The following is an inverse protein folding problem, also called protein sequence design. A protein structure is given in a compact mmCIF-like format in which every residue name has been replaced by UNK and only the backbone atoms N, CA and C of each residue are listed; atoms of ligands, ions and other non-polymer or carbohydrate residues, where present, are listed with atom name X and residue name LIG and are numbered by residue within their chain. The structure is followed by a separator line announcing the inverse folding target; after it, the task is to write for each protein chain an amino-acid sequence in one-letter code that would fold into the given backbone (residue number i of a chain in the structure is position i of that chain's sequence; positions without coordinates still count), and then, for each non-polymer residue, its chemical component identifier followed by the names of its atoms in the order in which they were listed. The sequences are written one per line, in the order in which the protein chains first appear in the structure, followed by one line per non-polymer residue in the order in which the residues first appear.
data_IF_630964474180
#
_entry.id   IF_630964474180
#
_cell.length_a   1.000
_cell.length_b   1.000
_cell.length_c   1.000
_cell.angle_alpha   90.00
_cell.angle_beta   90.00
_cell.angle_gamma   90.00
#
_symmetry.space_group_name_H-M   'P 1'
#
loop_
_entity.id
_entity.type
_entity.pdbx_description
1 polymer ?
#
# COMPACT_ATOMS: atom_id res chain seq x y z
N UNK A 1 3.79 29.13 8.53
CA UNK A 1 4.41 28.04 8.93
C UNK A 1 6.14 28.06 8.76
N UNK A 2 6.84 27.47 8.68
CA UNK A 2 8.24 27.53 8.60
C UNK A 2 8.68 26.26 7.16
N UNK A 3 7.57 25.32 7.59
CA UNK A 3 7.69 23.91 6.16
C UNK A 3 6.42 23.10 6.55
N UNK A 4 6.17 22.81 5.58
CA UNK A 4 5.31 21.91 4.97
C UNK A 4 5.60 21.00 4.20
N UNK A 5 4.59 19.71 4.13
CA UNK A 5 4.52 18.79 3.38
C UNK A 5 4.02 18.08 3.13
N UNK A 6 3.61 17.36 2.16
CA UNK A 6 2.00 16.45 1.58
C UNK A 6 2.42 14.99 1.21
N UNK A 7 2.08 14.05 1.61
CA UNK A 7 2.22 12.44 0.88
C UNK A 7 1.42 12.53 0.10
N UNK A 8 0.42 13.16 -0.50
CA UNK A 8 -0.25 12.99 -1.70
C UNK A 8 -0.12 14.26 -2.79
N UNK A 9 0.24 14.34 -3.77
CA UNK A 9 0.89 15.21 -5.12
C UNK A 9 -0.79 16.13 -4.36
N UNK A 10 -1.58 15.12 -4.59
CA UNK A 10 -3.23 16.38 -4.74
C UNK A 10 -3.04 17.27 -3.27
N UNK A 11 -2.33 17.16 -2.28
CA UNK A 11 -2.55 17.53 -0.89
C UNK A 11 -1.44 18.91 -1.32
N UNK A 12 -0.53 18.29 -2.09
CA UNK A 12 0.35 19.78 -2.60
C UNK A 12 0.11 20.69 -3.26
N UNK A 13 -0.76 20.52 -4.22
CA UNK A 13 -1.29 21.33 -5.17
C UNK A 13 -2.86 22.11 -4.46
N UNK A 14 -3.32 21.51 -3.41
CA UNK A 14 -4.09 22.12 -2.58
C UNK A 14 -3.72 23.62 -1.25
N UNK A 15 -2.25 22.82 -0.93
CA UNK A 15 -1.65 23.83 -0.29
C UNK A 15 -1.38 24.72 -1.53
N UNK A 16 -0.70 24.61 -2.32
CA UNK A 16 -0.30 26.36 -2.96
C UNK A 16 -1.44 26.63 -3.49
N UNK A 17 -2.54 26.09 -4.09
CA UNK A 17 -3.99 27.43 -4.34
C UNK A 17 -4.33 27.69 -3.80
N UNK A 18 -5.08 27.13 -1.94
CA UNK A 18 -5.68 27.53 -1.08
C UNK A 18 -4.94 28.32 0.33
N UNK A 19 -3.71 27.74 0.19
CA UNK A 19 -2.81 28.52 1.52
C UNK A 19 -1.50 29.18 1.09
N UNK A 20 -1.10 29.34 -0.36
CA UNK A 20 -0.82 30.30 -1.01
C UNK A 20 1.30 29.87 -0.56
N UNK A 21 0.81 28.08 -0.48
CA UNK A 21 2.47 27.88 -0.02
C UNK A 21 2.88 26.83 -1.60
N UNK A 22 3.96 28.01 -1.74
CA UNK A 22 4.58 27.57 -2.98
C UNK A 22 5.76 26.43 -2.82
N UNK A 23 6.15 26.45 -1.43
CA UNK A 23 7.62 25.34 -0.81
C UNK A 23 6.82 24.14 -0.27
N UNK A 24 5.98 23.92 -0.20
CA UNK A 24 5.28 22.80 -0.07
C UNK A 24 5.94 21.73 -0.53
N UNK A 25 6.46 20.23 -0.04
CA UNK A 25 7.12 19.11 -0.50
C UNK A 25 6.54 18.08 -0.29
N UNK A 26 6.46 17.47 -1.74
CA UNK A 26 5.80 16.02 -1.51
C UNK A 26 6.60 15.04 -1.16
N UNK A 27 6.80 13.93 -0.06
CA UNK A 27 7.37 13.02 1.08
C UNK A 27 6.62 12.07 1.06
N UNK A 28 7.35 11.41 1.66
CA UNK A 28 6.83 9.78 1.73
C UNK A 28 5.57 9.62 3.11
N UNK A 29 4.66 8.96 2.85
CA UNK A 29 3.79 8.65 3.88
C UNK A 29 5.00 8.06 5.25
N UNK A 30 4.01 8.97 6.59
CA UNK A 30 5.37 8.58 7.19
C UNK A 30 5.66 7.00 8.11
N UNK A 31 5.09 6.04 7.53
CA UNK A 31 5.19 5.03 7.71
C UNK A 31 5.97 4.50 6.97
N UNK A 32 6.00 4.95 5.73
CA UNK A 32 7.52 4.31 5.10
C UNK A 32 9.02 4.80 5.15
N UNK A 33 8.83 5.68 6.14
CA UNK A 33 10.48 6.06 7.20
C UNK A 33 11.05 5.09 7.56
N UNK A 34 10.46 4.14 8.28
CA UNK A 34 10.82 3.07 8.97
C UNK A 34 10.99 1.64 7.43
N UNK A 35 11.67 1.14 7.92
CA UNK A 35 12.52 0.05 7.09
C UNK A 35 11.49 -1.16 7.80
N UNK A 36 11.39 -2.23 6.45
CA UNK A 36 11.27 -3.41 6.42
C UNK A 36 11.21 -4.57 7.77
N UNK A 37 12.95 -4.42 7.79
CA UNK A 37 13.62 -4.51 9.18
C UNK A 37 13.48 -4.04 10.75
N UNK A 38 12.84 -2.65 10.62
CA UNK A 38 12.05 -2.20 11.66
C UNK A 38 10.70 -2.63 12.50
N UNK A 39 9.81 -2.88 10.95
CA UNK A 39 8.75 -3.66 11.39
C UNK A 39 8.73 -5.16 11.50
N UNK A 40 9.95 -6.14 11.02
CA UNK A 40 10.01 -7.31 11.64
C UNK A 40 10.58 -7.86 12.77
N UNK A 41 10.72 -6.02 13.26
CA UNK A 41 11.17 -6.97 15.33
C UNK A 41 9.49 -7.00 15.77
N UNK A 42 8.48 -6.68 15.27
CA UNK A 42 7.02 -7.30 15.34
C UNK A 42 6.88 -8.23 15.55
N UNK A 43 7.43 -9.15 13.88
CA UNK A 43 6.54 -10.10 13.49
C UNK A 43 7.43 -11.15 14.03
N UNK A 44 7.38 -12.84 13.10
CA UNK A 44 7.88 -14.08 13.26
C UNK A 44 8.54 -13.87 11.87
N UNK A 45 9.83 -13.78 11.72
CA UNK A 45 10.42 -13.95 10.03
C UNK A 45 10.35 -15.31 9.65
N UNK A 46 9.74 -16.28 8.77
CA UNK A 46 9.58 -17.46 7.97
C UNK A 46 9.96 -17.10 6.55
N UNK A 47 11.33 -18.26 6.68
CA UNK A 47 11.57 -18.49 4.48
C UNK A 47 10.45 -19.16 4.01
N UNK A 48 9.95 -20.17 4.86
CA UNK A 48 9.30 -21.27 4.26
C UNK A 48 8.19 -19.82 3.03
N UNK A 49 7.47 -20.97 2.06
CA UNK A 49 6.63 -19.79 1.43
C UNK A 49 5.21 -20.77 1.90
N UNK A 50 4.03 -19.38 2.53
CA UNK A 50 3.11 -19.52 3.02
C UNK A 50 1.57 -20.10 1.89
N UNK A 51 1.88 -19.90 0.80
CA UNK A 51 0.69 -20.36 -0.09
C UNK A 51 -0.17 -18.73 0.53
N UNK A 52 -0.18 -17.85 0.58
CA UNK A 52 -0.95 -16.86 1.38
C UNK A 52 -1.38 -15.90 0.54
N UNK A 53 -3.04 -15.67 0.11
CA UNK A 53 -2.88 -14.70 -0.94
C UNK A 53 -4.18 -13.80 0.89
N UNK A 54 -3.13 -12.82 1.15
CA UNK A 54 -3.89 -11.88 2.15
C UNK A 54 -4.71 -11.04 1.40
N UNK A 55 -6.27 -10.84 2.08
CA UNK A 55 -7.10 -10.50 1.48
C UNK A 55 -7.68 -8.86 2.75
N UNK A 56 -7.13 -7.99 2.54
CA UNK A 56 -7.63 -7.05 3.14
C UNK A 56 -8.41 -5.83 2.57
N UNK A 57 -9.43 -6.37 2.82
CA UNK A 57 -10.87 -5.70 1.78
C UNK A 57 -11.51 -5.14 2.88
N UNK A 58 -11.89 -3.76 3.10
CA UNK A 58 -12.67 -2.88 3.88
C UNK A 58 -14.14 -2.64 3.78
N UNK A 59 -14.49 -2.62 2.77
CA UNK A 59 -15.48 -2.18 1.54
C UNK A 59 -15.77 -3.67 0.88
N UNK A 60 -16.73 -4.95 1.80
CA UNK A 60 -16.72 -6.02 1.05
C UNK A 60 -17.57 -6.10 -0.24
N UNK A 61 -17.40 -6.95 -1.48
CA UNK A 61 -18.75 -7.05 -2.05
C UNK A 61 -18.63 -8.24 -2.86
N UNK A 62 -19.03 -8.87 -3.63
CA UNK A 62 -18.75 -9.71 -4.87
C UNK A 62 -18.12 -9.76 -5.64
N UNK A 63 -17.83 -8.50 -6.49
CA UNK A 63 -16.98 -8.41 -7.08
C UNK A 63 -16.00 -8.15 -7.15
N UNK A 64 -15.50 -8.09 -5.52
CA UNK A 64 -13.98 -8.21 -4.75
C UNK A 64 -13.69 -9.76 -4.80
N UNK A 65 -15.14 -10.23 -4.09
CA UNK A 65 -14.88 -11.49 -3.89
C UNK A 65 -14.36 -12.32 -5.19
N UNK A 66 -15.32 -12.13 -6.23
CA UNK A 66 -14.62 -12.57 -7.94
C UNK A 66 -13.27 -12.39 -8.27
N UNK A 67 -12.72 -11.28 -8.12
CA UNK A 67 -11.60 -11.21 -7.89
C UNK A 67 -10.56 -11.72 -7.14
N UNK A 68 -10.78 -11.73 -5.38
CA UNK A 68 -10.02 -13.11 -4.95
C UNK A 68 -9.99 -14.13 -5.34
N UNK A 69 -11.12 -14.75 -5.93
CA UNK A 69 -11.06 -16.12 -6.42
C UNK A 69 -10.54 -16.26 -7.36
N UNK A 70 -10.61 -15.63 -8.31
CA UNK A 70 -9.78 -15.15 -9.55
C UNK A 70 -8.09 -15.31 -9.37
N UNK A 71 -7.57 -14.12 -8.42
CA UNK A 71 -6.56 -14.22 -8.34
C UNK A 71 -5.72 -15.61 -7.27
N UNK A 72 -6.62 -15.86 -6.67
CA UNK A 72 -6.38 -17.57 -5.39
C UNK A 72 -6.46 -18.48 -6.58
N UNK A 73 -7.16 -19.14 -7.39
CA UNK A 73 -6.81 -19.94 -8.47
C UNK A 73 -5.76 -19.84 -9.30
N UNK A 74 -5.49 -18.65 -10.33
CA UNK A 74 -4.69 -18.36 -11.14
C UNK A 74 -3.21 -18.84 -10.31
N UNK A 75 -2.78 -17.69 -9.22
CA UNK A 75 -1.32 -18.09 -8.48
C UNK A 75 -1.52 -19.31 -7.76
N UNK A 76 -2.81 -20.30 -7.25
CA UNK A 76 -2.65 -21.21 -6.56
C UNK A 76 -2.19 -20.86 -4.67
N UNK A 77 -2.81 -19.85 -4.63
CA UNK A 77 -3.03 -18.94 -3.27
C UNK A 77 -4.11 -19.54 -2.81
N UNK A 78 -3.72 -19.63 -0.91
CA UNK A 78 -5.28 -19.62 -0.08
C UNK A 78 -5.79 -18.33 0.16
N UNK A 79 -6.48 -18.08 0.02
CA UNK A 79 -7.11 -16.64 0.85
C UNK A 79 -6.83 -16.86 1.92
N UNK A 80 -6.63 -15.89 2.78
CA UNK A 80 -6.83 -15.23 4.15
C UNK A 80 -7.04 -13.66 4.41
N UNK A 81 -8.39 -13.94 5.24
CA UNK A 81 -8.71 -12.70 5.28
C UNK A 81 -8.50 -12.26 7.07
N UNK A 82 -7.93 -10.79 7.16
CA UNK A 82 -7.65 -10.03 8.49
C UNK A 82 -9.13 -10.05 9.30
N UNK A 83 -10.42 -9.55 8.13
CA UNK A 83 -11.33 -8.89 9.06
C UNK A 83 -12.49 -10.47 8.81
N UNK A 84 -12.64 -10.70 9.67
CA UNK A 84 -13.70 -11.50 9.97
C UNK A 84 -15.47 -11.23 10.34
N UNK A 85 -16.01 -11.32 9.89
CA UNK A 85 -17.48 -11.10 10.41
C UNK A 85 -18.12 -11.60 11.46
N UNK A 86 -18.14 -11.02 12.29
CA UNK A 86 -18.70 -11.35 14.00
C UNK A 86 -17.26 -10.98 15.12
N UNK A 87 -15.94 -10.92 14.82
CA UNK A 87 -15.32 -10.76 15.43
C UNK A 87 -15.03 -9.22 16.13
N UNK A 88 -15.69 -9.02 17.36
CA UNK A 88 -16.02 -7.61 17.85
C UNK A 88 -14.47 -6.62 18.18
N UNK A 89 -13.40 -7.51 18.14
CA UNK A 89 -12.05 -7.08 18.73
C UNK A 89 -11.24 -6.58 17.09
N UNK A 90 -10.77 -4.68 16.84
CA UNK A 90 -9.75 -5.35 15.99
C UNK A 90 -8.33 -6.18 16.26
N UNK A 91 -7.94 -6.67 15.47
CA UNK A 91 -6.43 -7.82 15.47
C UNK A 91 -5.80 -6.76 16.07
N UNK A 92 -4.85 -7.32 16.94
CA UNK A 92 -3.29 -6.26 16.91
C UNK A 92 -2.25 -5.77 15.78
N UNK A 93 -1.84 -5.14 16.22
CA UNK A 93 -0.77 -4.30 14.87
C UNK A 93 -0.04 -5.08 14.82
N UNK A 94 0.94 -6.23 15.70
CA UNK A 94 1.21 -7.17 15.38
C UNK A 94 1.18 -8.26 14.52
N UNK A 95 -0.70 -8.94 14.72
CA UNK A 95 -1.17 -9.57 14.04
C UNK A 95 -1.03 -9.08 12.52
N UNK A 96 -1.73 -7.74 12.55
CA UNK A 96 -1.52 -7.05 11.47
C UNK A 96 -0.25 -7.29 10.36
N UNK A 97 0.52 -6.55 10.92
CA UNK A 97 2.25 -6.82 10.17
C UNK A 97 2.61 -8.25 9.93
N UNK A 98 2.09 -9.42 10.74
CA UNK A 98 2.65 -10.89 10.68
C UNK A 98 1.72 -11.03 9.20
N UNK A 99 0.83 -10.80 8.90
CA UNK A 99 -0.48 -10.87 7.74
C UNK A 99 0.51 -10.59 6.40
N UNK A 100 1.69 -9.46 6.32
CA UNK A 100 2.41 -8.98 5.37
C UNK A 100 3.01 -9.66 5.30
N UNK A 101 4.00 -10.32 6.25
CA UNK A 101 5.45 -10.98 6.30
C UNK A 101 5.01 -12.17 5.76
N UNK A 102 3.51 -13.16 5.75
CA UNK A 102 3.37 -14.42 5.49
C UNK A 102 2.62 -14.51 4.14
N UNK A 103 2.24 -12.98 4.06
CA UNK A 103 1.60 -13.12 2.44
C UNK A 103 2.66 -13.20 1.23
N UNK A 104 2.53 -13.98 0.37
CA UNK A 104 2.98 -14.13 -1.10
C UNK A 104 2.44 -12.80 -2.17
N UNK A 105 0.90 -13.01 -2.27
CA UNK A 105 -0.05 -11.78 -2.67
C UNK A 105 -0.61 -11.08 -1.54
N UNK A 106 -1.24 -9.79 -1.74
CA UNK A 106 -2.35 -8.81 -1.38
C UNK A 106 -3.26 -8.71 -2.22
N UNK A 107 -4.41 -8.45 -2.06
CA UNK A 107 -5.77 -8.17 -2.70
C UNK A 107 -6.63 -7.41 -1.58
N UNK A 108 -6.74 -5.49 -2.20
CA UNK A 108 -6.93 -4.86 -0.69
C UNK A 108 -7.52 -3.28 -1.80
N UNK A 109 -8.26 -3.14 -0.67
CA UNK A 109 -8.92 -1.67 -1.34
C UNK A 109 -8.46 -0.59 -0.15
N UNK A 110 -7.69 -0.63 1.02
CA UNK A 110 -7.00 -0.01 1.86
C UNK A 110 -5.75 0.70 1.13
N UNK A 111 -5.60 1.90 1.11
CA UNK A 111 -3.97 2.37 0.85
C UNK A 111 -2.70 2.03 2.01
N UNK A 112 -3.33 2.47 3.13
CA UNK A 112 -2.07 1.52 3.92
C UNK A 112 -1.79 0.30 3.86
N UNK A 113 -2.41 -0.87 3.30
CA UNK A 113 -2.36 -2.24 3.16
C UNK A 113 -1.12 -1.82 1.39
N UNK A 114 -1.57 -0.81 0.53
CA UNK A 114 -0.74 -0.93 -0.41
C UNK A 114 0.70 -0.35 -0.20
N UNK A 115 1.08 0.62 1.22
CA UNK A 115 1.95 0.87 1.49
C UNK A 115 2.90 -0.32 2.07
N UNK A 116 2.39 -0.72 2.70
CA UNK A 116 2.71 -2.28 3.10
C UNK A 116 3.11 -2.81 2.44
N UNK A 117 2.33 -3.42 1.56
CA UNK A 117 2.99 -4.57 0.38
C UNK A 117 4.04 -3.87 -0.37
N UNK A 118 4.49 -2.55 -0.55
CA UNK A 118 5.67 -2.51 -1.05
C UNK A 118 6.68 -1.97 0.02
N UNK A 119 6.66 -1.71 1.41
CA UNK A 119 7.33 -1.34 2.30
C UNK A 119 7.90 -3.46 2.16
N UNK A 120 7.15 -4.21 2.73
CA UNK A 120 7.43 -5.87 2.82
C UNK A 120 8.14 -6.22 1.47
N UNK A 121 7.82 -6.07 0.37
CA UNK A 121 8.17 -6.53 -0.84
C UNK A 121 7.20 -7.47 -1.37
N UNK A 122 5.80 -7.18 -1.38
CA UNK A 122 4.59 -8.16 -1.52
C UNK A 122 4.15 -7.95 -3.29
N UNK A 123 3.91 -8.85 -3.43
CA UNK A 123 2.78 -8.71 -5.15
C UNK A 123 1.21 -8.03 -4.11
N UNK A 124 1.04 -7.51 -5.28
CA UNK A 124 -0.66 -6.72 -4.61
C UNK A 124 -1.46 -6.39 -6.00
N UNK A 125 -3.20 -6.60 -5.69
CA UNK A 125 -3.91 -5.97 -6.48
C UNK A 125 -4.69 -4.59 -5.88
N UNK A 126 -5.23 -3.43 -5.99
CA UNK A 126 -5.88 -2.86 -5.37
C UNK A 126 -7.08 -2.39 -6.08
N UNK A 127 -8.50 -2.58 -5.34
CA UNK A 127 -9.58 -2.56 -6.02
C UNK A 127 -9.91 -1.20 -5.37
N UNK A 128 -9.60 -0.33 -6.10
CA UNK A 128 -9.89 1.36 -6.21
C UNK A 128 -11.77 1.52 -6.03
N UNK A 129 -12.35 2.34 -5.42
CA UNK A 129 -13.14 3.12 -5.22
C UNK A 129 -13.19 4.47 -5.89
N UNK A 130 -13.99 4.24 -7.32
CA UNK A 130 -13.93 5.79 -7.98
C UNK A 130 -14.32 6.52 -6.92
N UNK A 131 -15.50 6.86 -6.33
CA UNK A 131 -15.71 7.71 -5.23
C UNK A 131 -15.03 7.90 -4.10
N UNK A 132 -14.81 7.17 -4.11
CA UNK A 132 -13.49 7.37 -2.39
C UNK A 132 -12.15 7.02 -2.67
N UNK A 133 -11.19 8.31 -2.29
CA UNK A 133 -10.06 8.22 -1.69
C UNK A 133 -9.15 7.54 -2.95
N UNK A 134 -9.51 8.16 -4.47
CA UNK A 134 -8.77 7.59 -5.71
C UNK A 134 -7.26 8.42 -5.63
N UNK A 135 -7.56 9.70 -4.81
CA UNK A 135 -6.16 10.51 -5.68
C UNK A 135 -4.98 10.07 -4.96
N UNK A 136 -5.13 8.89 -3.33
CA UNK A 136 -4.66 8.54 -2.45
C UNK A 136 -3.47 7.61 -3.24
N UNK A 137 -4.64 6.74 -4.00
CA UNK A 137 -3.89 5.42 -4.88
C UNK A 137 -3.04 5.52 -5.85
N UNK A 138 -3.80 6.73 -6.45
CA UNK A 138 -2.72 7.00 -8.04
C UNK A 138 -1.93 7.86 -7.57
N UNK A 139 -1.71 8.88 -6.40
CA UNK A 139 -0.45 9.40 -6.40
C UNK A 139 0.71 8.69 -5.37
N UNK A 140 0.21 6.86 -4.82
CA UNK A 140 1.23 6.55 -4.42
C UNK A 140 1.36 5.74 -5.17
N UNK A 141 0.96 4.87 -6.16
CA UNK A 141 1.33 4.20 -6.96
C UNK A 141 2.22 4.76 -8.47
N UNK A 142 1.70 5.65 -8.69
CA UNK A 142 2.76 6.75 -9.89
C UNK A 142 3.71 6.99 -9.13
N UNK A 143 3.72 7.63 -8.06
CA UNK A 143 5.47 7.48 -7.20
C UNK A 143 5.87 6.07 -7.40
N UNK A 144 5.29 5.12 -7.03
CA UNK A 144 6.25 4.18 -7.24
C UNK A 144 6.44 3.31 -9.18
N UNK A 145 5.65 3.60 -9.99
CA UNK A 145 5.69 3.08 -11.15
C UNK A 145 4.87 1.91 -11.10
N UNK A 146 3.55 1.76 -10.33
CA UNK A 146 3.06 0.92 -10.02
C UNK A 146 1.08 0.79 -10.72
N UNK A 147 1.21 1.74 -11.18
CA UNK A 147 -0.40 2.16 -11.62
C UNK A 147 -0.86 0.72 -12.28
N UNK A 148 -0.39 0.01 -13.13
CA UNK A 148 -1.05 -1.45 -13.70
C UNK A 148 -1.15 -2.37 -12.79
N UNK A 149 -1.55 -2.13 -11.09
CA UNK A 149 -1.67 -2.84 -9.92
C UNK A 149 -3.17 -2.54 -9.86
N UNK A 150 -3.48 -1.35 -10.07
CA UNK A 150 -4.82 -0.58 -9.84
C UNK A 150 -6.36 -0.91 -10.78
N UNK A 151 -7.03 -1.80 -10.44
CA UNK A 151 -8.53 -2.13 -10.74
C UNK A 151 -9.77 -1.39 -10.16
N UNK A 152 -10.70 -1.43 -11.32
CA UNK A 152 -12.03 -0.80 -10.31
C UNK A 152 -13.48 -2.11 -10.47
N UNK A 153 -12.93 -2.82 -11.34
CA UNK A 153 -13.79 -4.07 -10.94
C UNK A 153 -12.96 -5.41 -10.80
N UNK A 154 -13.19 -6.69 -10.58
CA UNK A 154 -12.75 -7.99 -11.35
C UNK A 154 -12.52 -8.00 -12.39
N UNK A 155 -13.48 -7.64 -13.31
CA UNK A 155 -13.26 -8.03 -14.98
C UNK A 155 -11.75 -7.46 -15.74
N UNK A 156 -11.13 -6.27 -15.29
CA UNK A 156 -10.60 -5.47 -15.94
C UNK A 156 -9.25 -5.99 -15.44
N UNK A 157 -8.64 -6.78 -13.97
CA UNK A 157 -7.92 -7.63 -13.73
C UNK A 157 -7.56 -8.53 -14.76
N UNK A 158 -8.64 -9.24 -15.40
CA UNK A 158 -8.68 -10.52 -16.45
C UNK A 158 -7.57 -10.00 -17.61
N UNK A 159 -8.03 -8.46 -17.75
CA UNK A 159 -7.09 -7.58 -18.94
C UNK A 159 -6.02 -6.86 -18.86
N UNK A 160 -5.55 -6.59 -17.81
CA UNK A 160 -4.38 -5.84 -16.86
C UNK A 160 -3.34 -6.97 -17.39
N UNK A 161 -2.26 -6.36 -18.09
CA UNK A 161 -0.69 -6.45 -18.15
C UNK A 161 -0.18 -6.02 -16.93
N UNK A 162 0.56 -6.53 -15.95
CA UNK A 162 1.37 -6.39 -14.71
C UNK A 162 2.76 -6.30 -15.23
N UNK A 163 3.44 -5.12 -15.77
CA UNK A 163 5.24 -5.07 -16.10
C UNK A 163 5.76 -4.24 -15.00
N UNK A 164 4.69 -3.78 -13.97
CA UNK A 164 6.00 -3.30 -12.76
C UNK A 164 6.24 -4.30 -11.77
N UNK A 165 7.35 -3.86 -10.97
CA UNK A 165 8.71 -4.39 -10.26
C UNK A 165 8.51 -3.72 -8.92
N UNK A 166 7.94 -4.61 -8.53
CA UNK A 166 7.94 -4.65 -6.63
C UNK A 166 8.95 -4.32 -6.06
N UNK A 167 10.51 -5.07 -6.95
CA UNK A 167 11.95 -4.89 -6.78
C UNK A 167 12.33 -3.65 -6.98
N UNK A 168 12.21 -2.93 -7.63
CA UNK A 168 12.20 -1.21 -8.70
C UNK A 168 11.56 -0.53 -7.86
N UNK A 169 10.24 -0.88 -7.30
CA UNK A 169 9.31 0.04 -6.26
C UNK A 169 10.04 0.17 -4.53
N UNK A 170 10.73 -1.09 -4.64
CA UNK A 170 11.41 -0.93 -2.99
C UNK A 170 12.68 -0.20 -3.19
N UNK A 171 13.40 -0.28 -4.50
CA UNK A 171 14.66 0.40 -5.02
C UNK A 171 14.44 1.53 -4.51
N UNK A 172 13.19 2.29 -5.47
CA UNK A 172 12.75 3.95 -5.30
C UNK A 172 12.55 4.27 -3.54
N UNK A 173 11.87 3.42 -2.65
CA UNK A 173 11.42 3.73 -1.71
C UNK A 173 12.50 3.42 -0.90
N UNK A 174 13.67 2.83 -1.07
CA UNK A 174 14.77 3.62 -0.21
C UNK A 174 15.83 4.57 -0.55
N UNK A 175 15.61 5.23 -1.76
CA UNK A 175 16.08 6.45 -2.44
C UNK A 175 14.91 7.39 -1.92
N UNK A 176 13.99 7.80 -1.90
CA UNK A 176 12.80 8.50 -1.10
C UNK A 176 12.87 8.81 0.16
N UNK A 177 12.80 7.61 1.03
CA UNK A 177 13.06 7.10 2.09
C UNK A 177 13.93 8.67 2.77
N UNK A 178 15.24 8.31 2.26
CA UNK A 178 16.67 9.23 2.70
C UNK A 178 15.75 10.67 2.54
N UNK A 179 15.30 10.58 1.23
CA UNK A 179 15.07 12.06 1.19
C UNK A 179 14.19 12.56 1.77
N UNK A 180 12.95 11.96 2.18
CA UNK A 180 12.05 12.25 3.07
C UNK A 180 12.39 12.63 4.70
N UNK A 181 13.62 11.87 5.01
CA UNK A 181 14.01 11.90 6.35
C UNK A 181 14.84 13.26 6.51
N UNK A 182 15.69 13.59 5.11
CA UNK A 182 16.80 14.74 5.11
C UNK A 182 15.48 16.06 4.81
N UNK A 183 14.61 16.11 4.50
CA UNK A 183 13.83 17.10 4.21
C UNK A 183 13.43 17.35 6.12
N UNK A 184 12.84 16.85 6.56
CA UNK A 184 12.39 16.47 7.78
C UNK A 184 13.64 16.41 8.72
N UNK A 185 14.26 16.79 8.74
CA UNK A 185 15.75 16.74 9.73
C UNK A 185 15.89 18.14 9.44
N UNK A 186 15.82 19.13 8.22
CA UNK A 186 15.67 20.42 7.68
C UNK A 186 14.90 21.26 8.17
N UNK A 187 13.76 20.70 8.15
CA UNK A 187 12.38 20.98 9.15
C UNK A 187 12.61 21.71 10.64
N UNK A 188 13.13 20.52 10.59
CA UNK A 188 13.37 20.78 12.30
C UNK A 188 14.30 21.69 12.97
N UNK A 189 15.27 22.08 12.12
CA UNK A 189 16.18 22.83 12.56
C UNK A 189 15.70 24.31 12.05
#
# INVERSE_FOLDING_TARGET
MDAVSCREIEGVNMCKEYLDCDTVKHVLDPTMLLTKADYQKFVTVSKEKTGKLLVYVMDANNDKQSLVDTIAKERSLTPASIYQAGVASPPSVEFWLQQFEDAECVVTDSFHACVFSIIFGKEFIVYANKNRGLSRFTSLLKMFGLEDRLVFNADEYKHIKINSSISEAQKKLNMLRSESIDWLKKALI
#
